data_IF_360604315302
#
_entry.id   IF_360604315302
#
_cell.length_a   1.000
_cell.length_b   1.000
_cell.length_c   1.000
_cell.angle_alpha   90.00
_cell.angle_beta   90.00
_cell.angle_gamma   90.00
#
_symmetry.space_group_name_H-M   'P 1'
#
loop_
_entity.id
_entity.type
_entity.pdbx_description
1 polymer ?
#
# COMPACT_ATOMS: atom_id res chain seq x y z
N UNK A 1 20.64 -2.54 -8.85
CA UNK A 1 19.71 -3.17 -7.82
C UNK A 1 18.25 -3.30 -8.33
N UNK A 2 17.71 -4.30 -8.97
CA UNK A 2 16.54 -3.66 -9.61
C UNK A 2 16.13 -4.80 -10.40
N UNK A 3 16.20 -6.08 -9.95
CA UNK A 3 15.84 -7.15 -11.49
C UNK A 3 15.50 -8.53 -10.85
N UNK A 4 15.70 -8.54 -9.26
CA UNK A 4 15.35 -9.73 -8.70
C UNK A 4 13.72 -10.17 -8.43
N UNK A 5 12.76 -8.65 -8.71
CA UNK A 5 11.67 -9.14 -7.92
C UNK A 5 10.10 -9.73 -8.63
N UNK A 6 10.09 -9.59 -10.08
CA UNK A 6 9.09 -10.56 -10.69
C UNK A 6 9.10 -12.08 -11.08
N UNK A 7 10.10 -12.74 -10.41
CA UNK A 7 10.65 -14.09 -10.31
C UNK A 7 10.29 -14.57 -9.19
N UNK A 8 10.04 -14.32 -8.19
CA UNK A 8 9.02 -14.56 -6.65
C UNK A 8 7.76 -14.92 -7.06
N UNK A 9 7.20 -13.92 -7.62
CA UNK A 9 5.57 -13.93 -7.86
C UNK A 9 5.28 -14.87 -8.40
N UNK A 10 5.77 -15.28 -9.38
CA UNK A 10 5.71 -16.40 -10.50
C UNK A 10 5.41 -17.65 -10.04
N UNK A 11 6.63 -17.98 -9.10
CA UNK A 11 6.84 -19.06 -8.41
C UNK A 11 6.20 -19.38 -7.13
N UNK A 12 5.89 -18.14 -6.16
CA UNK A 12 4.44 -18.43 -5.69
C UNK A 12 3.60 -18.79 -5.97
N UNK A 13 2.74 -18.21 -7.09
CA UNK A 13 2.08 -18.36 -7.78
C UNK A 13 1.68 -19.80 -8.02
N UNK A 14 2.83 -20.04 -8.84
CA UNK A 14 2.83 -21.61 -8.91
C UNK A 14 2.76 -22.75 -7.83
N UNK A 15 3.27 -22.37 -6.86
CA UNK A 15 3.06 -23.23 -5.87
C UNK A 15 1.93 -22.95 -4.90
N UNK A 16 1.20 -22.29 -4.79
CA UNK A 16 0.10 -22.01 -4.54
C UNK A 16 -0.98 -22.55 -5.57
N UNK A 17 -0.94 -22.71 -6.75
CA UNK A 17 -1.59 -24.02 -7.71
C UNK A 17 -1.35 -25.32 -7.63
N UNK A 18 -0.09 -25.78 -7.00
CA UNK A 18 0.06 -26.99 -6.35
C UNK A 18 -0.16 -27.21 -5.64
N UNK A 19 -0.71 -26.06 -4.93
CA UNK A 19 -0.98 -26.71 -3.17
C UNK A 19 -2.85 -26.57 -3.64
N UNK A 20 -3.18 -26.18 -4.55
CA UNK A 20 -4.30 -26.13 -4.41
C UNK A 20 -5.11 -27.46 -5.00
N UNK A 21 -3.84 -27.80 -6.27
CA UNK A 21 -3.86 -29.26 -6.98
C UNK A 21 -3.68 -30.43 -5.97
N UNK A 22 -3.37 -30.46 -4.90
CA UNK A 22 -2.62 -31.49 -4.22
C UNK A 22 -4.03 -31.62 -3.13
N UNK A 23 -4.26 -30.08 -2.80
CA UNK A 23 -5.53 -30.56 -1.93
C UNK A 23 -6.70 -30.82 -2.56
N UNK A 24 -7.11 -30.50 -4.04
CA UNK A 24 -8.12 -31.31 -4.58
C UNK A 24 -7.67 -32.57 -4.66
N UNK A 25 -6.68 -33.17 -4.76
CA UNK A 25 -6.16 -34.85 -5.29
C UNK A 25 -6.43 -35.36 -3.92
N UNK A 26 -6.25 -35.11 -2.71
CA UNK A 26 -6.32 -35.24 -1.67
C UNK A 26 -7.84 -35.77 -1.11
N UNK A 27 -8.52 -34.64 -1.60
CA UNK A 27 -9.64 -34.40 -1.54
C UNK A 27 -10.27 -35.69 -2.08
N UNK A 28 -10.10 -36.13 -3.93
CA UNK A 28 -10.41 -36.87 -4.59
C UNK A 28 -10.26 -38.33 -3.85
N UNK A 29 -8.94 -38.32 -3.50
CA UNK A 29 -8.68 -39.62 -2.96
C UNK A 29 -9.22 -40.18 -1.78
N UNK A 30 -9.54 -39.47 -1.23
CA UNK A 30 -10.76 -39.65 0.21
C UNK A 30 -12.17 -39.69 -0.17
N UNK A 31 -12.68 -39.06 -1.57
CA UNK A 31 -13.94 -39.33 -1.70
C UNK A 31 -13.84 -40.91 -2.45
N UNK A 32 -12.60 -41.18 -3.19
CA UNK A 32 -12.45 -42.22 -3.84
C UNK A 32 -12.97 -43.59 -2.81
N UNK A 33 -12.13 -43.55 -1.81
CA UNK A 33 -11.83 -44.37 -0.76
C UNK A 33 -13.52 -44.36 -0.13
N UNK A 34 -14.03 -43.56 0.29
CA UNK A 34 -15.28 -43.57 0.90
C UNK A 34 -16.48 -44.21 -0.10
N UNK A 35 -16.16 -44.33 -1.33
CA UNK A 35 -16.95 -44.36 -2.38
C UNK A 35 -16.98 -45.92 -2.72
N UNK A 36 -15.42 -46.03 -2.99
CA UNK A 36 -15.06 -47.50 -3.36
C UNK A 36 -15.21 -48.60 -2.82
N UNK A 37 -14.37 -47.77 -1.27
CA UNK A 37 -13.50 -48.65 -0.15
C UNK A 37 -12.23 -49.10 -0.12
N UNK A 38 -11.55 -49.52 0.39
CA UNK A 38 -10.19 -49.88 0.39
C UNK A 38 -9.82 -50.91 -0.40
N UNK A 39 -8.92 -50.82 -1.27
CA UNK A 39 -8.83 -51.84 -2.18
C UNK A 39 -8.10 -53.21 -2.35
N UNK A 40 -9.80 -54.14 -1.51
CA UNK A 40 -9.58 -55.15 -1.02
C UNK A 40 -10.20 -55.96 -2.70
N UNK A 41 -9.25 -56.32 -3.66
CA UNK A 41 -9.01 -57.48 -4.50
C UNK A 41 -10.28 -57.19 -5.91
N UNK A 42 -9.79 -56.63 -6.70
CA UNK A 42 -9.56 -57.22 -8.17
C UNK A 42 -11.18 -58.07 -8.92
N UNK A 43 -12.43 -58.21 -8.45
CA UNK A 43 -13.55 -58.87 -8.53
C UNK A 43 -14.68 -58.39 -8.73
N UNK A 44 -14.60 -56.82 -8.88
CA UNK A 44 -15.88 -55.94 -9.69
C UNK A 44 -15.44 -54.62 -10.24
N UNK A 45 -14.37 -54.89 -10.90
CA UNK A 45 -14.01 -53.20 -10.89
C UNK A 45 -14.58 -52.91 -12.23
N UNK A 46 -16.47 -53.14 -12.29
CA UNK A 46 -16.98 -52.70 -13.62
C UNK A 46 -18.41 -53.07 -13.35
N UNK A 47 -18.92 -52.81 -12.03
CA UNK A 47 -20.26 -52.73 -11.77
C UNK A 47 -20.61 -51.65 -11.27
N UNK A 48 -21.52 -51.14 -11.86
CA UNK A 48 -21.93 -49.78 -11.59
C UNK A 48 -22.21 -49.92 -10.34
N UNK A 49 -21.87 -49.36 -9.23
CA UNK A 49 -22.92 -49.74 -7.70
C UNK A 49 -23.66 -48.65 -7.78
N UNK A 50 -25.10 -49.11 -8.03
CA UNK A 50 -26.01 -48.05 -8.28
C UNK A 50 -26.21 -47.79 -6.57
N UNK A 51 -25.63 -46.42 -6.12
CA UNK A 51 -25.28 -46.68 -4.54
C UNK A 51 -26.59 -45.72 -4.65
N UNK A 52 -27.52 -44.94 -5.53
CA UNK A 52 -28.26 -44.33 -6.01
C UNK A 52 -29.83 -44.99 -5.55
N UNK A 53 -29.78 -46.23 -6.40
CA UNK A 53 -30.67 -47.19 -6.06
C UNK A 53 -30.63 -48.28 -4.87
N UNK A 54 -29.58 -48.27 -4.41
CA UNK A 54 -29.74 -48.79 -3.15
C UNK A 54 -29.39 -48.08 -1.59
N UNK A 55 -29.20 -46.58 -1.79
CA UNK A 55 -30.24 -45.54 -1.22
C UNK A 55 -31.54 -45.35 -0.93
N UNK A 56 -32.27 -44.85 -2.67
CA UNK A 56 -33.20 -44.90 -2.76
C UNK A 56 -34.28 -46.15 -2.06
N UNK A 57 -33.56 -47.21 -2.18
CA UNK A 57 -34.27 -48.99 -1.25
C UNK A 57 -34.29 -48.43 0.53
N UNK A 58 -33.43 -47.93 0.79
CA UNK A 58 -33.10 -47.68 1.98
C UNK A 58 -34.26 -46.37 2.48
N UNK A 59 -34.02 -45.92 1.57
CA UNK A 59 -35.04 -44.69 1.70
C UNK A 59 -36.39 -44.82 1.70
N UNK A 60 -36.59 -45.46 1.27
CA UNK A 60 -38.25 -46.14 0.54
C UNK A 60 -38.65 -47.18 1.25
N UNK A 61 -37.33 -47.93 2.21
CA UNK A 61 -37.93 -49.07 3.05
C UNK A 61 -37.85 -48.12 4.22
N UNK A 62 -36.87 -47.29 5.06
CA UNK A 62 -36.48 -46.47 5.88
C UNK A 62 -38.54 -45.30 5.73
N UNK A 63 -38.88 -44.90 5.09
CA UNK A 63 -40.06 -44.14 4.80
C UNK A 63 -41.31 -45.38 5.13
N UNK A 64 -41.32 -46.62 4.70
CA UNK A 64 -42.09 -47.42 4.69
C UNK A 64 -42.04 -48.00 6.08
N UNK A 65 -41.02 -47.77 6.75
CA UNK A 65 -40.75 -48.54 8.49
C UNK A 65 -41.32 -47.57 9.05
N UNK A 66 -41.21 -45.74 8.86
CA UNK A 66 -41.41 -44.78 9.57
C UNK A 66 -42.80 -44.39 9.25
N UNK A 67 -43.50 -44.94 8.09
CA UNK A 67 -44.90 -44.76 8.32
C UNK A 67 -46.01 -45.27 9.40
N UNK A 68 -45.35 -47.13 9.10
CA UNK A 68 -46.11 -48.04 9.94
C UNK A 68 -45.75 -48.08 11.13
N UNK A 69 -44.64 -47.67 11.63
CA UNK A 69 -44.61 -47.22 13.11
C UNK A 69 -44.21 -45.69 13.58
N UNK A 70 -45.87 -45.51 14.07
CA UNK A 70 -45.27 -44.06 14.90
C UNK A 70 -44.57 -43.59 15.85
N UNK A 71 -43.83 -44.70 16.25
CA UNK A 71 -42.79 -44.11 17.50
C UNK A 71 -41.28 -44.36 16.75
N UNK A 72 -41.34 -44.31 15.45
CA UNK A 72 -40.01 -44.62 14.82
C UNK A 72 -39.90 -43.22 14.10
N UNK A 73 -41.18 -42.76 13.54
CA UNK A 73 -41.28 -41.26 13.13
C UNK A 73 -41.40 -40.25 14.23
N UNK A 74 -41.59 -40.63 15.39
CA UNK A 74 -41.34 -39.63 16.17
C UNK A 74 -40.03 -39.33 16.86
N UNK A 75 -39.31 -41.25 16.69
CA UNK A 75 -37.64 -40.71 16.67
C UNK A 75 -36.75 -40.36 15.71
N UNK A 76 -38.01 -40.13 14.15
CA UNK A 76 -36.54 -39.33 12.99
C UNK A 76 -37.01 -38.02 13.33
N UNK A 77 -38.20 -37.44 13.80
CA UNK A 77 -38.21 -36.19 14.57
C UNK A 77 -37.69 -35.23 15.33
N UNK A 78 -37.43 -36.32 16.55
CA UNK A 78 -36.09 -36.35 17.33
C UNK A 78 -34.78 -36.48 17.18
N UNK A 79 -34.46 -37.16 16.16
CA UNK A 79 -33.11 -37.05 15.92
C UNK A 79 -32.70 -35.84 14.98
N UNK A 80 -33.83 -35.06 14.36
CA UNK A 80 -33.30 -33.54 14.04
C UNK A 80 -33.60 -32.78 15.10
N UNK A 81 -34.21 -32.71 15.90
CA UNK A 81 -34.17 -31.97 17.01
C UNK A 81 -32.96 -32.14 18.01
N UNK A 82 -32.36 -33.29 18.25
CA UNK A 82 -31.07 -34.04 18.94
C UNK A 82 -29.97 -33.14 17.85
N UNK A 83 -30.14 -33.56 16.78
CA UNK A 83 -28.58 -32.73 15.97
C UNK A 83 -28.69 -31.64 16.03
N UNK A 84 -29.85 -30.53 16.36
CA UNK A 84 -30.07 -29.20 16.30
C UNK A 84 -29.32 -29.06 18.31
N UNK A 85 -30.01 -29.80 18.78
CA UNK A 85 -29.26 -29.36 20.36
C UNK A 85 -27.65 -30.24 20.77
N UNK A 86 -27.39 -30.78 19.54
CA UNK A 86 -25.91 -31.23 19.46
C UNK A 86 -24.94 -30.57 18.76
N UNK A 87 -25.18 -29.64 18.35
CA UNK A 87 -24.89 -28.34 17.89
C UNK A 87 -23.90 -27.16 19.18
N UNK A 88 -23.04 -27.62 18.97
CA UNK A 88 -22.05 -26.93 20.48
C UNK A 88 -22.30 -25.58 20.42
N UNK A 89 -23.05 -24.60 19.13
CA UNK A 89 -22.60 -23.20 18.97
C UNK A 89 -24.03 -22.89 19.51
N UNK A 90 -25.22 -23.68 20.07
CA UNK A 90 -26.51 -23.66 20.12
C UNK A 90 -26.69 -23.76 21.42
N UNK A 91 -26.09 -24.61 22.26
CA UNK A 91 -25.89 -24.40 23.96
C UNK A 91 -25.38 -23.68 24.34
N UNK A 92 -24.71 -23.55 23.55
CA UNK A 92 -23.12 -22.22 24.13
C UNK A 92 -23.99 -21.30 24.15
N UNK A 93 -24.74 -20.69 23.62
CA UNK A 93 -25.70 -19.26 23.20
C UNK A 93 -27.05 -19.33 24.00
N UNK A 94 -27.71 -20.33 23.95
CA UNK A 94 -28.59 -20.46 25.32
C UNK A 94 -28.40 -20.61 26.49
N UNK A 95 -27.26 -21.49 26.84
CA UNK A 95 -26.88 -21.45 28.25
C UNK A 95 -26.18 -20.66 28.85
N UNK A 96 -25.77 -19.37 28.23
CA UNK A 96 -24.90 -18.37 29.59
C UNK A 96 -25.82 -17.73 30.85
N UNK A 97 -25.79 -18.51 31.51
CA UNK A 97 -26.60 -18.93 33.21
C UNK A 97 -26.47 -16.87 33.47
N UNK A 98 -27.50 -16.49 34.24
CA UNK A 98 -27.67 -14.96 34.12
C UNK A 98 -26.49 -14.45 35.56
N UNK A 99 -26.23 -15.55 36.12
CA UNK A 99 -24.69 -15.27 37.00
C UNK A 99 -23.69 -15.46 36.25
N UNK A 100 -23.27 -15.86 35.14
CA UNK A 100 -21.97 -15.77 34.63
C UNK A 100 -22.38 -14.50 33.81
N UNK A 101 -23.70 -13.87 32.85
CA UNK A 101 -23.28 -12.78 32.23
C UNK A 101 -23.30 -11.32 33.36
N UNK A 102 -23.74 -11.72 34.79
CA UNK A 102 -23.28 -10.56 35.72
C UNK A 102 -21.74 -10.65 35.70
N UNK A 103 -20.84 -11.32 35.68
CA UNK A 103 -19.31 -11.98 36.21
C UNK A 103 -19.27 -11.55 34.52
N UNK A 104 -19.46 -11.83 33.82
CA UNK A 104 -18.98 -11.40 32.42
C UNK A 104 -19.19 -9.48 32.55
N UNK A 105 -19.77 -9.11 33.12
CA UNK A 105 -20.33 -7.54 32.58
C UNK A 105 -18.99 -6.74 33.71
N UNK A 106 -19.34 -7.86 34.98
CA UNK A 106 -18.07 -6.65 35.99
C UNK A 106 -16.65 -7.18 35.56
N UNK A 107 -16.24 -8.15 35.08
CA UNK A 107 -15.19 -8.70 34.36
C UNK A 107 -14.94 -7.69 33.07
N UNK A 108 -15.74 -7.40 32.49
CA UNK A 108 -15.74 -6.70 31.63
C UNK A 108 -15.98 -5.11 31.20
N UNK A 109 -16.32 -4.11 32.45
CA UNK A 109 -16.77 -3.08 33.27
C UNK A 109 -16.00 -2.08 33.04
N UNK A 110 -14.62 -1.91 32.80
CA UNK A 110 -13.88 -1.41 32.35
C UNK A 110 -13.16 -1.57 31.14
N UNK A 111 -13.45 -2.53 29.99
CA UNK A 111 -12.82 -2.83 28.75
C UNK A 111 -14.39 -1.67 28.06
N UNK A 112 -15.34 -2.16 28.63
CA UNK A 112 -16.61 -1.06 28.15
C UNK A 112 -16.68 0.19 28.29
N UNK A 113 -16.25 0.73 29.86
CA UNK A 113 -16.17 1.83 30.00
C UNK A 113 -14.83 2.80 29.21
N UNK A 114 -13.45 2.08 28.86
CA UNK A 114 -12.76 2.44 28.34
C UNK A 114 -12.99 2.69 26.94
N UNK A 115 -13.70 1.51 26.40
CA UNK A 115 -14.48 1.39 25.05
C UNK A 115 -15.26 3.04 24.47
N UNK A 116 -15.95 3.19 25.91
CA UNK A 116 -17.06 4.36 25.72
C UNK A 116 -16.41 5.25 25.77
N UNK A 117 -15.49 5.58 26.75
CA UNK A 117 -14.57 6.68 26.76
C UNK A 117 -13.54 7.60 25.38
N UNK A 118 -13.05 6.06 24.72
CA UNK A 118 -12.59 5.81 23.27
C UNK A 118 -13.46 6.62 22.51
N UNK A 119 -14.80 5.81 22.41
CA UNK A 119 -15.59 6.30 21.08
C UNK A 119 -15.97 7.62 21.52
N UNK A 120 -16.14 8.40 22.96
CA UNK A 120 -17.11 9.46 23.31
C UNK A 120 -15.87 10.97 22.80
N UNK A 121 -14.32 10.33 22.78
CA UNK A 121 -13.16 10.80 22.21
C UNK A 121 -13.56 10.82 20.65
N UNK A 122 -13.48 9.85 20.29
CA UNK A 122 -13.73 9.75 18.60
C UNK A 122 -15.05 10.87 18.14
N UNK A 123 -16.13 10.43 18.63
CA UNK A 123 -17.21 11.37 18.40
C UNK A 123 -16.88 12.95 18.71
N UNK A 124 -15.92 13.52 19.57
CA UNK A 124 -15.56 15.19 19.39
C UNK A 124 -14.98 15.19 18.39
N UNK A 125 -13.84 14.52 18.04
CA UNK A 125 -12.82 14.30 16.89
C UNK A 125 -14.02 14.09 15.48
N UNK A 126 -14.71 13.83 15.48
CA UNK A 126 -15.26 14.34 14.23
C UNK A 126 -15.28 15.56 13.25
N UNK A 127 -16.18 16.37 14.11
CA UNK A 127 -15.83 17.77 13.47
C UNK A 127 -14.66 18.32 12.63
N UNK A 128 -13.59 17.76 13.39
CA UNK A 128 -12.08 18.16 12.96
C UNK A 128 -12.20 17.67 11.75
N UNK A 129 -12.32 16.50 11.29
CA UNK A 129 -12.80 15.68 9.62
C UNK A 129 -13.40 16.59 8.79
N UNK A 130 -14.48 17.16 9.39
CA UNK A 130 -14.97 18.30 8.39
C UNK A 130 -14.13 19.88 8.74
N UNK A 131 -13.72 19.79 9.45
CA UNK A 131 -12.97 21.35 9.27
C UNK A 131 -12.68 22.09 8.02
N UNK A 132 -12.55 23.02 7.67
CA UNK A 132 -12.66 24.08 6.26
C UNK A 132 -10.77 23.99 6.00
N UNK A 133 -10.06 23.97 7.15
CA UNK A 133 -8.69 24.19 6.81
C UNK A 133 -7.88 22.94 5.95
N UNK A 134 -8.67 21.35 6.04
CA UNK A 134 -8.45 20.43 5.69
C UNK A 134 -9.05 20.23 4.31
N UNK A 135 -10.13 21.00 3.83
CA UNK A 135 -10.92 21.18 2.55
C UNK A 135 -10.33 22.16 2.13
N UNK A 136 -9.87 23.14 2.11
CA UNK A 136 -9.24 24.05 1.42
C UNK A 136 -7.74 23.76 1.79
N UNK A 137 -7.11 22.61 1.78
CA UNK A 137 -5.62 22.31 1.94
C UNK A 137 -5.31 22.16 0.01
N UNK A 138 -6.24 21.40 -0.19
CA UNK A 138 -6.14 21.15 -2.03
C UNK A 138 -5.90 22.44 -2.21
N UNK A 139 -6.51 23.82 -2.14
CA UNK A 139 -6.37 25.11 -2.85
C UNK A 139 -5.62 25.67 -2.26
N UNK A 140 -4.98 25.82 -1.09
CA UNK A 140 -3.28 25.64 -0.73
C UNK A 140 -2.58 25.23 -0.92
N UNK A 141 -2.42 23.99 -1.66
CA UNK A 141 -1.86 23.29 -2.41
C UNK A 141 -1.79 24.19 -3.82
N UNK A 142 -2.60 23.93 -4.47
CA UNK A 142 -2.11 24.96 -5.90
C UNK A 142 -2.01 26.31 -5.66
N UNK A 143 -2.36 26.82 -4.64
CA UNK A 143 -1.65 28.57 -4.99
C UNK A 143 0.00 28.06 -3.98
N UNK A 144 0.50 27.39 -3.28
CA UNK A 144 1.79 27.26 -3.22
C UNK A 144 2.64 26.39 -4.50
N UNK A 145 1.50 25.88 -5.40
CA UNK A 145 2.77 25.36 -6.02
C UNK A 145 2.99 25.97 -7.19
N UNK A 146 1.88 26.90 -7.52
CA UNK A 146 2.20 28.57 -8.03
C UNK A 146 3.39 28.99 -7.91
N UNK A 147 3.25 29.07 -6.60
CA UNK A 147 3.94 30.14 -6.19
C UNK A 147 5.28 29.58 -5.95
N UNK A 148 5.73 28.19 -6.19
CA UNK A 148 6.81 27.38 -6.51
C UNK A 148 7.01 27.73 -7.72
N UNK A 149 6.59 27.19 -8.73
CA UNK A 149 6.82 27.26 -10.03
C UNK A 149 7.42 29.35 -10.70
N UNK A 150 6.79 30.44 -9.96
CA UNK A 150 6.77 31.94 -9.94
C UNK A 150 8.47 31.63 -9.21
N UNK A 151 8.87 31.00 -8.15
CA UNK A 151 9.67 31.43 -7.32
C UNK A 151 11.39 30.64 -7.88
N UNK A 152 10.60 29.44 -8.49
CA UNK A 152 11.86 29.17 -9.45
C UNK A 152 11.95 30.37 -10.56
N UNK A 153 11.10 30.54 -11.59
CA UNK A 153 11.58 31.55 -13.00
C UNK A 153 12.44 32.75 -12.02
N UNK A 154 11.70 33.41 -10.53
CA UNK A 154 12.61 34.63 -10.18
C UNK A 154 13.91 34.59 -9.92
N UNK A 155 14.06 32.96 -9.32
CA UNK A 155 15.40 32.56 -9.46
C UNK A 155 16.40 32.68 -10.50
N UNK A 156 15.96 31.80 -11.73
CA UNK A 156 16.90 31.88 -12.80
C UNK A 156 16.96 33.16 -13.44
N UNK A 157 15.54 34.14 -13.37
CA UNK A 157 16.04 35.66 -13.62
C UNK A 157 16.97 36.41 -12.70
N UNK A 158 17.39 35.93 -11.49
CA UNK A 158 18.14 36.87 -10.49
C UNK A 158 19.48 36.49 -10.87
N UNK A 159 19.94 35.16 -11.56
CA UNK A 159 20.76 34.54 -11.59
C UNK A 159 21.50 34.82 -12.81
N UNK A 160 20.36 35.39 -14.24
CA UNK A 160 20.36 35.34 -15.43
C UNK A 160 21.52 36.91 -15.34
N UNK A 161 20.38 37.59 -14.15
CA UNK A 161 20.70 38.69 -14.36
C UNK A 161 21.83 39.49 -13.61
N UNK A 162 22.09 38.09 -12.64
CA UNK A 162 23.50 38.79 -11.74
C UNK A 162 25.10 38.26 -12.79
N UNK A 163 25.11 37.36 -13.48
CA UNK A 163 25.76 36.90 -14.62
C UNK A 163 25.96 37.93 -15.59
N UNK A 164 24.86 38.70 -16.20
CA UNK A 164 24.96 40.11 -17.01
C UNK A 164 25.34 41.28 -16.34
N UNK A 165 25.35 41.00 -15.35
CA UNK A 165 25.75 42.76 -14.50
C UNK A 165 27.36 41.89 -14.59
N UNK A 166 28.12 40.43 -13.88
CA UNK A 166 29.51 39.84 -13.68
C UNK A 166 30.18 40.18 -14.89
N UNK A 167 29.38 40.09 -16.55
CA UNK A 167 30.27 40.11 -17.24
C UNK A 167 30.18 41.58 -17.51
N UNK A 168 29.58 42.77 -17.71
CA UNK A 168 29.68 44.27 -17.86
C UNK A 168 30.42 44.18 -17.08
N UNK A 169 30.73 44.44 -15.72
CA UNK A 169 31.59 44.78 -14.92
C UNK A 169 33.07 44.49 -15.12
N UNK A 170 33.38 42.88 -15.76
CA UNK A 170 34.36 42.66 -16.13
C UNK A 170 34.91 43.03 -17.41
N UNK A 171 34.02 43.78 -18.45
CA UNK A 171 34.30 44.78 -19.74
C UNK A 171 34.78 45.90 -19.27
N UNK A 172 33.61 46.14 -18.41
CA UNK A 172 33.93 47.77 -17.81
C UNK A 172 35.93 47.39 -17.08
N UNK A 173 36.21 46.46 -16.58
CA UNK A 173 37.42 46.54 -15.64
C UNK A 173 38.54 46.37 -17.03
N UNK A 174 38.19 45.97 -17.90
CA UNK A 174 39.18 45.34 -19.15
C UNK A 174 38.87 46.55 -19.54
N UNK A 175 38.00 47.76 -19.98
CA UNK A 175 38.45 48.73 -20.94
C UNK A 175 39.08 49.70 -19.80
N UNK A 176 38.93 49.90 -18.46
CA UNK A 176 39.84 50.94 -17.61
C UNK A 176 41.18 50.30 -17.78
N UNK A 177 41.27 49.01 -17.64
CA UNK A 177 42.86 48.64 -17.68
C UNK A 177 43.46 48.74 -19.09
N UNK A 178 43.01 48.69 -19.69
CA UNK A 178 43.24 49.34 -21.62
C UNK A 178 43.31 50.81 -21.56
N UNK A 179 42.73 51.19 -20.93
CA UNK A 179 42.48 53.11 -20.88
C UNK A 179 44.15 52.94 -20.38
N UNK A 180 43.93 53.16 -18.93
CA UNK A 180 45.16 53.03 -18.04
C UNK A 180 46.36 52.85 -18.60
N UNK A 181 46.36 51.85 -19.52
CA UNK A 181 48.01 50.88 -20.14
C UNK A 181 48.04 52.03 -21.38
N UNK A 182 47.36 52.82 -21.78
CA UNK A 182 47.49 53.59 -23.45
C UNK A 182 47.74 54.75 -22.66
N UNK A 183 47.37 55.20 -21.35
CA UNK A 183 48.00 56.71 -21.09
C UNK A 183 49.10 56.24 -20.69
N UNK A 184 49.32 55.51 -19.71
CA UNK A 184 51.09 55.13 -19.18
C UNK A 184 51.30 55.22 -20.25
N UNK A 185 51.51 54.44 -21.60
CA UNK A 185 52.43 54.39 -22.70
C UNK A 185 52.46 56.09 -23.30
N UNK A 186 51.82 56.57 -23.46
CA UNK A 186 51.78 57.89 -24.03
C UNK A 186 52.30 59.01 -23.01
N UNK A 187 52.08 58.77 -22.00
CA UNK A 187 53.21 59.09 -21.19
C UNK A 187 54.64 59.17 -21.05
N UNK A 188 55.02 58.04 -20.85
CA UNK A 188 56.34 57.19 -21.48
C UNK A 188 56.50 57.96 -22.46
N UNK A 189 55.56 57.75 -23.87
CA UNK A 189 56.18 58.51 -24.81
C UNK A 189 56.56 60.22 -25.12
N UNK A 190 55.68 60.64 -24.12
CA UNK A 190 55.83 62.36 -24.22
C UNK A 190 56.95 62.57 -23.58
N UNK A 191 57.17 61.79 -22.06
CA UNK A 191 58.68 62.18 -21.22
C UNK A 191 59.60 61.42 -21.96
N UNK A 192 60.07 60.97 -23.02
CA UNK A 192 61.05 60.12 -23.90
C UNK A 192 61.30 61.80 -24.92
N UNK A 193 60.35 61.93 -25.57
CA UNK A 193 60.38 63.11 -26.42
C UNK A 193 60.80 64.42 -25.56
N UNK A 194 60.37 64.55 -24.27
CA UNK A 194 61.02 65.56 -24.06
C UNK A 194 62.55 65.79 -23.51
N UNK A 195 62.57 64.38 -23.00
CA UNK A 195 64.15 63.80 -22.70
C UNK A 195 65.22 64.07 -23.73
N UNK A 196 64.71 63.58 -24.97
CA UNK A 196 65.49 63.86 -26.28
C UNK A 196 65.73 65.38 -26.86
N UNK A 197 64.43 66.40 -27.19
CA UNK A 197 64.54 67.35 -27.14
C UNK A 197 65.44 68.24 -27.17
N UNK A 198 66.31 68.16 -25.52
CA UNK A 198 67.77 68.95 -25.31
C UNK A 198 69.28 68.74 -25.91
N UNK A 199 69.13 67.24 -26.20
CA UNK A 199 70.04 66.71 -27.11
C UNK A 199 70.06 67.77 -28.51
N UNK A 200 68.92 67.20 -29.05
CA UNK A 200 68.57 67.96 -30.01
C UNK A 200 69.51 69.24 -30.66
N UNK A 201 68.70 70.41 -29.92
CA UNK A 201 69.31 71.25 -29.46
C UNK A 201 70.34 71.62 -29.31
N UNK A 202 71.35 70.62 -28.15
CA UNK A 202 72.75 70.81 -28.22
C UNK A 202 73.32 70.34 -28.80
N UNK A 203 73.14 69.46 -30.11
CA UNK A 203 73.60 69.33 -31.44
C UNK A 203 73.31 70.12 -32.54
N UNK A 204 72.50 71.43 -32.37
CA UNK A 204 72.45 72.27 -33.21
C UNK A 204 73.57 73.63 -32.85
N UNK A 205 74.01 73.34 -31.84
CA UNK A 205 74.70 74.63 -31.05
C UNK A 205 76.54 74.54 -30.90
N UNK A 206 76.56 72.88 -31.53
CA UNK A 206 78.18 72.42 -31.90
C UNK A 206 78.11 72.62 -33.52
#
# INVERSE_FOLDING_TARGET
TAILAPRRRLTVGAKMAVSELQQLQNRLDALEERMFGAPAGVASAGAPRKIADGLGKVQGSLGNIASKRERVKILFKKIEDILKYLDPQYIDRMAMPDAMKLQFILAEEQSIMTQAALLERVKSLQPYLDSAHIKASSDHATKLQRLSQIHLQQQDQCEAVTENIRLLLEDYNKMTLLLSTSLKVTQVNVNLEAMSRPFVVKLYHL
#
